data_IF_632058398735
#
_entry.id   IF_632058398735
#
_cell.length_a   1.000
_cell.length_b   1.000
_cell.length_c   1.000
_cell.angle_alpha   90.00
_cell.angle_beta   90.00
_cell.angle_gamma   90.00
#
_symmetry.space_group_name_H-M   'P 1'
#
loop_
_entity.id
_entity.type
_entity.pdbx_description
1 polymer ?
#
# COMPACT_ATOMS: atom_id res chain seq x y z
N UNK A 1 -11.82 26.09 0.20
CA UNK A 1 -12.83 26.93 1.37
C UNK A 1 -13.41 28.33 0.45
N UNK A 2 -12.59 29.25 1.19
CA UNK A 2 -12.57 30.88 0.92
C UNK A 2 -13.34 30.99 -0.36
N UNK A 3 -12.89 30.62 -1.24
CA UNK A 3 -13.10 31.04 -2.68
C UNK A 3 -14.43 30.55 -2.96
N UNK A 4 -14.57 29.83 -2.48
CA UNK A 4 -16.57 29.12 -2.54
C UNK A 4 -17.00 29.69 -1.91
N UNK A 5 -16.76 30.46 -0.90
CA UNK A 5 -17.60 31.52 0.46
C UNK A 5 -17.31 32.60 0.05
N UNK A 6 -16.48 33.84 -0.76
CA UNK A 6 -16.38 34.45 -1.36
C UNK A 6 -17.13 34.66 -2.69
N UNK A 7 -17.18 33.91 -3.67
CA UNK A 7 -18.50 33.59 -4.82
C UNK A 7 -19.63 33.30 -4.75
N UNK A 8 -20.33 33.07 -3.48
CA UNK A 8 -21.28 33.05 -3.28
C UNK A 8 -22.06 31.16 -3.56
N UNK A 9 -21.01 30.88 -3.46
CA UNK A 9 -21.18 29.10 -4.36
C UNK A 9 -21.28 28.00 -3.10
N UNK A 10 -21.63 28.54 -1.68
CA UNK A 10 -21.96 27.89 -0.40
C UNK A 10 -23.00 26.83 -0.24
N UNK A 11 -23.99 26.77 -1.61
CA UNK A 11 -25.17 25.69 -1.94
C UNK A 11 -24.67 25.37 -3.25
N UNK A 12 -23.66 25.60 -3.77
CA UNK A 12 -24.01 24.79 -5.18
C UNK A 12 -22.75 23.77 -5.14
N UNK A 13 -21.48 23.93 -3.96
CA UNK A 13 -20.81 23.13 -4.30
C UNK A 13 -19.92 22.66 -3.23
N UNK A 14 -20.04 21.28 -3.54
CA UNK A 14 -19.72 20.09 -2.62
C UNK A 14 -18.32 20.00 -2.27
N UNK A 15 -17.61 19.85 -1.01
CA UNK A 15 -16.04 19.60 -0.74
C UNK A 15 -15.77 18.46 -0.29
N UNK A 16 -14.74 18.14 -0.91
CA UNK A 16 -14.45 16.60 -0.12
C UNK A 16 -12.80 17.12 0.26
N UNK A 17 -12.57 16.77 0.94
CA UNK A 17 -11.09 17.13 2.07
C UNK A 17 -10.50 15.70 2.48
N UNK A 18 -9.74 14.98 1.58
CA UNK A 18 -8.60 14.05 1.64
C UNK A 18 -7.50 14.61 3.18
N UNK A 19 -8.24 13.56 4.19
CA UNK A 19 -7.78 13.58 5.48
C UNK A 19 -7.22 12.11 5.36
N UNK A 20 -6.71 11.80 6.50
CA UNK A 20 -5.49 10.66 6.26
C UNK A 20 -5.53 9.76 7.79
N UNK A 21 -5.50 8.79 8.25
CA UNK A 21 -5.22 7.69 9.28
C UNK A 21 -3.89 8.13 10.31
N UNK A 22 -2.95 8.94 9.89
CA UNK A 22 -1.84 9.66 10.72
C UNK A 22 -2.48 10.45 11.45
N UNK A 23 -3.82 11.33 11.54
CA UNK A 23 -4.44 12.18 12.50
C UNK A 23 -4.25 11.38 13.58
N UNK A 24 -4.29 10.10 13.71
CA UNK A 24 -5.13 9.40 15.13
C UNK A 24 -3.79 9.09 15.63
N UNK A 25 -2.45 9.24 15.15
CA UNK A 25 -0.71 8.30 15.87
C UNK A 25 -0.58 7.15 16.18
N UNK A 26 -1.41 6.48 16.04
CA UNK A 26 -1.32 5.29 16.87
C UNK A 26 -1.54 5.14 18.39
N UNK A 27 -2.26 5.66 18.90
CA UNK A 27 -2.46 5.85 20.44
C UNK A 27 -3.58 4.84 20.59
N UNK A 28 -3.25 3.79 21.29
CA UNK A 28 -4.16 2.90 21.87
C UNK A 28 -5.43 3.20 22.49
N UNK A 29 -5.03 4.06 23.69
CA UNK A 29 -6.05 4.74 23.98
C UNK A 29 -7.52 5.27 23.93
N UNK A 30 -6.79 5.97 22.60
CA UNK A 30 -7.54 6.58 21.44
C UNK A 30 -8.84 5.70 20.76
N UNK A 31 -8.63 4.64 20.93
CA UNK A 31 -9.19 3.62 19.73
C UNK A 31 -10.65 3.23 20.58
N UNK A 32 -11.81 3.05 19.93
CA UNK A 32 -12.83 2.78 20.52
C UNK A 32 -13.16 1.34 20.87
N UNK A 33 -14.08 0.75 21.76
CA UNK A 33 -14.31 -0.46 22.65
C UNK A 33 -14.00 -1.49 22.14
N UNK A 34 -14.16 -1.44 20.97
CA UNK A 34 -13.88 -2.81 19.46
C UNK A 34 -12.24 -2.82 19.43
N UNK A 35 -11.07 -1.75 19.59
CA UNK A 35 -9.77 -1.55 19.02
C UNK A 35 -9.42 -0.49 17.67
N UNK A 36 -10.47 -0.24 17.37
CA UNK A 36 -10.77 0.40 16.21
C UNK A 36 -10.61 2.06 16.33
N UNK A 37 -9.97 2.55 15.48
CA UNK A 37 -10.28 4.01 15.32
C UNK A 37 -11.31 4.67 14.48
N UNK A 38 -12.08 5.38 15.19
CA UNK A 38 -13.29 5.71 14.16
C UNK A 38 -13.42 7.55 14.34
N UNK A 39 -14.91 8.17 13.89
CA UNK A 39 -14.58 9.46 13.49
C UNK A 39 -14.93 10.18 14.94
N UNK A 40 -15.08 9.15 15.76
CA UNK A 40 -14.84 9.77 17.41
C UNK A 40 -13.66 9.68 18.06
N UNK A 41 -12.86 9.11 17.61
CA UNK A 41 -11.71 9.04 17.95
C UNK A 41 -10.62 9.83 18.19
N UNK A 42 -10.25 10.50 19.57
CA UNK A 42 -9.40 11.50 19.38
C UNK A 42 -7.72 11.69 18.23
N UNK A 43 -7.62 12.47 18.34
CA UNK A 43 -6.26 12.67 17.10
C UNK A 43 -4.99 13.17 17.93
N UNK A 44 -3.87 12.54 17.61
CA UNK A 44 -2.93 12.59 18.18
C UNK A 44 -1.31 12.58 16.85
N UNK A 45 -1.43 13.13 15.88
CA UNK A 45 -0.52 12.96 15.09
C UNK A 45 0.67 13.33 15.49
N UNK A 46 1.47 11.93 14.77
CA UNK A 46 3.00 11.90 14.92
C UNK A 46 4.16 12.11 13.82
N UNK A 47 3.67 12.97 13.12
CA UNK A 47 4.79 13.41 11.94
C UNK A 47 3.80 14.90 11.44
N UNK A 48 5.15 15.54 10.82
CA UNK A 48 4.64 17.16 9.86
C UNK A 48 4.12 16.60 9.23
N UNK A 49 3.51 15.70 8.37
CA UNK A 49 2.65 15.40 8.00
C UNK A 49 1.27 15.16 8.05
N UNK A 50 0.92 14.39 8.94
CA UNK A 50 -0.55 14.14 10.22
C UNK A 50 -0.38 15.82 10.83
N UNK A 51 0.44 16.17 11.17
CA UNK A 51 -0.18 18.13 11.84
C UNK A 51 -0.32 19.36 10.73
N UNK A 52 0.17 19.07 9.38
CA UNK A 52 -0.66 19.69 8.20
C UNK A 52 -1.86 19.18 7.80
N UNK A 53 -1.99 17.82 7.77
CA UNK A 53 -3.89 17.23 7.79
C UNK A 53 -4.59 17.73 9.12
N UNK A 54 -4.52 17.62 9.83
CA UNK A 54 -4.87 18.07 11.27
C UNK A 54 -5.83 19.34 10.64
N UNK A 55 -4.64 20.15 10.22
CA UNK A 55 -4.93 21.60 10.41
C UNK A 55 -6.42 21.88 9.15
N UNK A 56 -5.95 21.00 7.99
CA UNK A 56 -6.76 20.28 6.83
C UNK A 56 -7.96 20.21 7.02
N UNK A 57 -8.08 19.04 8.19
CA UNK A 57 -9.34 18.54 8.79
C UNK A 57 -10.16 19.66 9.71
N UNK A 58 -9.66 20.29 10.87
CA UNK A 58 -9.88 21.13 11.45
C UNK A 58 -10.82 22.79 10.69
N UNK A 59 -10.22 22.96 9.98
CA UNK A 59 -10.65 24.00 9.07
C UNK A 59 -11.55 23.89 7.76
N UNK A 60 -12.01 22.38 7.54
CA UNK A 60 -12.98 21.87 6.46
C UNK A 60 -14.43 21.92 7.36
N UNK A 61 -14.11 21.19 8.69
CA UNK A 61 -14.91 21.10 9.95
C UNK A 61 -15.81 22.82 10.10
N UNK A 62 -14.77 23.32 10.57
CA UNK A 62 -14.66 25.30 10.40
C UNK A 62 -15.62 25.83 10.02
N UNK A 63 -15.33 25.65 8.25
CA UNK A 63 -16.11 26.24 7.13
C UNK A 63 -17.68 25.28 7.10
N UNK A 64 -17.44 24.38 7.58
CA UNK A 64 -18.76 23.68 7.16
C UNK A 64 -20.26 24.76 8.24
N UNK A 65 -19.36 24.33 9.97
CA UNK A 65 -20.39 24.93 10.66
C UNK A 65 -20.47 26.06 10.43
N UNK A 66 -19.53 27.81 9.89
CA UNK A 66 -19.39 28.52 10.34
C UNK A 66 -20.29 29.03 8.90
N UNK A 67 -20.28 28.91 7.84
CA UNK A 67 -20.93 28.97 6.80
C UNK A 67 -21.82 28.25 6.27
N UNK A 68 -21.97 26.84 6.83
CA UNK A 68 -23.25 26.21 6.14
C UNK A 68 -22.97 25.67 4.83
N UNK A 69 -21.18 25.15 4.24
CA UNK A 69 -20.90 25.02 2.92
C UNK A 69 -20.90 23.46 3.28
N UNK A 70 -21.32 22.41 1.97
CA UNK A 70 -21.24 21.05 2.17
C UNK A 70 -19.86 21.12 2.25
N UNK A 71 -18.91 20.77 2.94
CA UNK A 71 -18.04 20.39 3.31
C UNK A 71 -17.29 18.95 4.02
N UNK A 72 -16.74 17.80 3.62
CA UNK A 72 -16.80 16.56 4.46
C UNK A 72 -15.20 16.18 4.29
N UNK A 73 -14.76 15.23 5.53
CA UNK A 73 -13.48 14.83 5.75
C UNK A 73 -13.39 13.40 5.41
N UNK A 74 -12.67 13.25 4.68
CA UNK A 74 -12.65 11.49 4.61
C UNK A 74 -11.38 11.35 4.68
N UNK A 75 -11.57 10.17 6.07
CA UNK A 75 -10.29 10.23 6.91
C UNK A 75 -9.61 8.88 6.23
N UNK A 76 -9.03 8.79 5.46
CA UNK A 76 -8.30 7.51 4.57
C UNK A 76 -7.19 7.23 5.38
N UNK A 77 -7.74 5.73 5.44
CA UNK A 77 -6.42 4.38 5.84
C UNK A 77 -6.10 3.92 4.41
N UNK A 78 -4.62 3.41 4.67
CA UNK A 78 -3.67 3.16 3.31
C UNK A 78 -4.26 2.64 2.48
N UNK A 79 -3.83 2.99 1.02
CA UNK A 79 -4.97 2.99 -0.07
C UNK A 79 -4.39 2.53 -1.53
N UNK A 80 -4.19 1.52 -2.02
CA UNK A 80 -3.05 1.55 -3.01
C UNK A 80 -3.49 1.03 -4.11
N UNK A 81 -2.76 0.88 -5.17
CA UNK A 81 -2.77 0.98 -6.47
C UNK A 81 -1.75 0.29 -7.66
N UNK A 82 -1.96 0.13 -8.38
CA UNK A 82 -0.60 0.05 -9.63
C UNK A 82 -0.26 1.52 -10.20
N UNK A 83 -1.09 2.57 -9.34
CA UNK A 83 -0.55 4.02 -9.78
C UNK A 83 0.11 4.52 -8.18
N UNK A 84 0.64 3.69 -7.26
CA UNK A 84 0.52 4.39 -5.79
C UNK A 84 2.20 5.14 -5.73
N UNK A 85 2.57 5.68 -5.35
CA UNK A 85 4.02 6.21 -5.16
C UNK A 85 4.91 5.19 -5.07
N UNK A 86 6.07 5.66 -6.07
CA UNK A 86 6.97 4.05 -6.18
C UNK A 86 8.29 3.37 -4.58
N UNK A 87 8.10 5.13 -3.77
CA UNK A 87 8.36 4.95 -2.16
C UNK A 87 7.92 3.98 -1.45
N UNK A 88 6.69 3.98 -1.75
CA UNK A 88 5.78 3.43 -0.64
C UNK A 88 6.08 2.16 -0.82
N UNK A 89 5.70 1.34 0.28
CA UNK A 89 6.54 -0.26 1.17
C UNK A 89 5.41 -0.77 0.13
N UNK A 90 4.22 -1.23 -0.30
CA UNK A 90 3.72 -1.76 -1.30
C UNK A 90 3.89 -1.71 -2.81
N UNK A 91 4.12 -0.47 -3.13
CA UNK A 91 4.52 -0.56 -4.19
C UNK A 91 6.32 -1.10 -4.70
N UNK A 92 7.03 -0.89 -3.77
CA UNK A 92 8.05 -1.10 -3.43
C UNK A 92 8.34 -2.45 -3.32
N UNK A 93 8.07 -2.94 -3.05
CA UNK A 93 7.62 -4.46 -2.89
C UNK A 93 7.11 -5.62 -3.85
N UNK A 94 5.78 -4.95 -4.72
CA UNK A 94 5.30 -5.31 -5.98
C UNK A 94 6.65 -4.73 -7.02
N UNK A 95 7.21 -3.82 -7.08
CA UNK A 95 8.29 -3.47 -7.95
C UNK A 95 9.70 -4.53 -8.31
N UNK A 96 10.06 -4.37 -7.02
CA UNK A 96 11.20 -4.75 -6.45
C UNK A 96 11.05 -6.84 -6.81
N UNK A 97 9.22 -7.46 -6.75
CA UNK A 97 9.25 -8.54 -6.78
C UNK A 97 9.23 -9.16 -8.37
N UNK A 98 8.53 -7.86 -9.26
CA UNK A 98 8.49 -7.89 -10.47
C UNK A 98 9.38 -7.66 -10.85
N UNK A 99 10.54 -7.29 -10.41
CA UNK A 99 12.05 -6.73 -10.98
C UNK A 99 12.88 -8.61 -10.77
N UNK A 100 12.71 -8.90 -9.82
CA UNK A 100 13.73 -10.16 -9.33
C UNK A 100 13.15 -11.49 -9.95
N UNK A 101 11.28 -11.57 -10.94
CA UNK A 101 10.68 -12.58 -11.68
C UNK A 101 11.21 -12.14 -12.96
N UNK A 102 12.07 -10.97 -13.22
CA UNK A 102 12.37 -11.37 -14.31
C UNK A 102 13.84 -10.90 -14.63
N UNK A 103 14.23 -11.62 -13.48
CA UNK A 103 16.00 -11.37 -13.65
C UNK A 103 16.80 -9.86 -14.09
N UNK A 104 15.93 -8.77 -13.61
CA UNK A 104 16.53 -7.12 -13.62
C UNK A 104 16.93 -6.89 -12.20
N UNK A 105 16.52 -7.59 -11.08
CA UNK A 105 17.41 -7.41 -9.46
C UNK A 105 17.01 -8.89 -8.82
N UNK A 106 18.50 -8.77 -7.93
CA UNK A 106 18.79 -9.75 -7.21
C UNK A 106 17.88 -10.02 -6.23
N UNK A 107 18.28 -8.75 -5.21
CA UNK A 107 16.77 -8.87 -3.76
C UNK A 107 16.92 -7.53 -3.63
N UNK A 108 16.12 -7.23 -2.79
CA UNK A 108 15.50 -5.47 -1.91
C UNK A 108 15.67 -5.72 -0.66
N UNK A 109 15.38 -4.56 -0.01
CA UNK A 109 15.31 -4.04 1.52
C UNK A 109 14.18 -3.97 1.79
N UNK A 110 13.72 -4.15 2.93
CA UNK A 110 12.90 -2.86 3.99
C UNK A 110 13.10 -3.09 5.42
N UNK A 111 12.41 -2.31 5.62
CA UNK A 111 11.84 -2.49 7.47
C UNK A 111 11.58 -3.10 8.19
N UNK A 112 11.24 -2.75 9.30
CA UNK A 112 9.77 -3.90 9.77
C UNK A 112 9.35 -4.26 9.39
N UNK A 113 9.09 -5.86 9.21
CA UNK A 113 8.37 -6.74 8.49
C UNK A 113 6.90 -7.29 9.12
N UNK A 114 7.27 -7.44 10.64
CA UNK A 114 6.08 -7.24 11.45
C UNK A 114 4.78 -5.64 11.80
N UNK A 115 5.18 -4.87 10.72
CA UNK A 115 4.52 -3.67 10.79
C UNK A 115 3.27 -4.11 9.98
N UNK A 116 1.84 -3.61 10.45
CA UNK A 116 0.65 -3.87 10.62
C UNK A 116 0.10 -3.01 9.76
N UNK A 117 -0.63 -2.93 8.84
CA UNK A 117 -1.64 -1.75 8.04
C UNK A 117 -2.68 -1.96 7.31
N UNK A 118 -3.77 -1.40 7.73
CA UNK A 118 -4.84 -1.50 6.72
C UNK A 118 -4.83 -0.88 5.06
N UNK A 119 -4.23 -2.31 4.33
CA UNK A 119 -4.32 -1.86 3.24
C UNK A 119 -5.82 -2.32 2.12
N UNK A 120 -6.33 -0.96 1.92
CA UNK A 120 -7.73 -1.48 0.50
C UNK A 120 -7.13 -0.97 -0.56
N UNK A 121 -8.02 -1.20 -2.05
CA UNK A 121 -8.02 -0.88 -2.95
C UNK A 121 -8.39 0.40 -3.04
N UNK A 122 -7.52 1.47 -3.99
CA UNK A 122 -7.90 3.05 -4.43
C UNK A 122 -9.35 3.00 -5.25
N UNK A 123 -9.51 1.83 -5.46
CA UNK A 123 -10.71 2.16 -6.33
C UNK A 123 -12.23 2.02 -5.51
N UNK A 124 -11.93 1.65 -4.49
CA UNK A 124 -12.93 1.47 -3.28
C UNK A 124 -12.91 2.43 -2.70
N UNK A 125 -11.92 3.78 -2.38
CA UNK A 125 -11.85 4.49 -1.88
C UNK A 125 -11.99 6.19 -2.66
N UNK A 126 -11.82 5.80 -3.44
CA UNK A 126 -12.36 6.87 -4.72
C UNK A 126 -14.00 6.75 -5.07
N UNK A 127 -14.27 5.49 -4.97
CA UNK A 127 -16.05 5.43 -4.56
C UNK A 127 -16.93 6.08 -3.84
N UNK A 128 -16.00 5.61 -2.41
CA UNK A 128 -16.58 6.31 -1.22
C UNK A 128 -15.96 7.60 -1.48
N UNK A 129 -15.19 8.26 -1.51
CA UNK A 129 -14.95 9.88 -2.33
C UNK A 129 -16.51 10.55 -2.59
N UNK A 130 -16.72 9.66 -3.89
CA UNK A 130 -18.25 10.05 -4.45
C UNK A 130 -19.15 9.91 -3.48
N UNK A 131 -19.64 8.84 -2.91
CA UNK A 131 -20.55 8.77 -2.21
C UNK A 131 -20.78 9.77 -0.82
N UNK A 132 -19.69 9.83 -0.24
CA UNK A 132 -19.36 11.42 0.43
C UNK A 132 -20.32 12.29 -0.37
N UNK A 133 -19.50 12.86 -1.56
CA UNK A 133 -20.58 13.58 -2.38
C UNK A 133 -21.51 13.49 -2.08
N UNK A 134 -22.08 12.40 -1.97
CA UNK A 134 -23.49 12.57 -2.56
C UNK A 134 -24.49 12.00 -1.33
N UNK A 135 -23.78 12.41 -0.22
CA UNK A 135 -24.52 12.45 1.15
C UNK A 135 -26.00 13.56 1.56
N UNK A 136 -26.49 12.96 2.08
CA UNK A 136 -28.02 14.02 2.34
C UNK A 136 -26.97 15.51 3.35
N UNK A 137 -26.15 14.80 4.36
CA UNK A 137 -25.60 15.88 5.51
C UNK A 137 -23.96 15.55 5.10
N UNK A 138 -23.30 17.07 5.53
CA UNK A 138 -21.83 17.13 5.27
C UNK A 138 -21.17 16.91 6.69
N UNK A 139 -20.73 15.30 6.55
CA UNK A 139 -19.85 14.68 8.09
C UNK A 139 -18.37 14.32 7.73
N UNK A 140 -18.28 13.64 8.67
CA UNK A 140 -17.10 13.15 8.57
C UNK A 140 -17.10 12.01 8.38
N UNK A 141 -16.07 10.92 8.07
CA UNK A 141 -15.91 9.32 7.32
C UNK A 141 -14.47 9.08 7.24
N UNK A 142 -14.86 7.84 8.06
CA UNK A 142 -13.37 6.73 7.73
C UNK A 142 -13.58 5.95 7.23
N UNK A 143 -12.54 5.75 6.16
CA UNK A 143 -12.53 4.67 4.83
C UNK A 143 -11.13 4.28 5.20
N UNK A 144 -11.57 2.94 5.62
CA UNK A 144 -10.84 1.64 6.15
C UNK A 144 -11.25 0.32 5.21
N UNK A 145 -10.42 -0.75 5.21
CA UNK A 145 -10.65 -2.58 5.39
C UNK A 145 -11.41 -2.67 6.70
N UNK A 146 -10.62 -2.21 7.72
CA UNK A 146 -11.37 -2.96 9.16
C UNK A 146 -10.46 -3.89 9.24
N UNK A 147 -9.39 -4.23 8.09
CA UNK A 147 -8.50 -5.47 8.69
C UNK A 147 -7.28 -5.27 8.58
N UNK A 148 -6.44 -5.35 9.01
CA UNK A 148 -4.65 -5.35 8.51
C UNK A 148 -3.77 -6.80 8.54
N UNK A 149 -2.83 -6.23 7.64
CA UNK A 149 -1.61 -7.32 7.24
C UNK A 149 -0.56 -7.12 7.38
N UNK A 150 0.22 -8.18 7.65
CA UNK A 150 1.95 -7.61 7.74
C UNK A 150 2.81 -7.33 6.90
N UNK A 151 3.53 -6.70 6.49
CA UNK A 151 4.36 -6.47 5.35
C UNK A 151 5.06 -7.52 4.87
N UNK A 152 5.02 -8.67 5.97
CA UNK A 152 5.45 -10.00 5.47
C UNK A 152 5.31 -10.86 4.68
N UNK A 153 3.81 -10.65 4.92
CA UNK A 153 2.32 -11.66 4.28
C UNK A 153 1.97 -10.55 2.93
N UNK A 154 2.22 -9.38 2.88
CA UNK A 154 2.37 -8.79 2.17
C UNK A 154 3.45 -9.61 0.45
N UNK A 155 4.58 -9.20 0.92
CA UNK A 155 5.92 -9.73 0.58
C UNK A 155 5.27 -11.13 -0.18
N UNK A 156 4.93 -12.08 0.97
CA UNK A 156 4.82 -13.49 0.43
C UNK A 156 3.59 -13.37 -0.98
N UNK A 157 2.37 -12.76 -0.40
CA UNK A 157 1.52 -12.54 -1.54
C UNK A 157 1.73 -11.84 -2.93
N UNK A 158 2.50 -11.45 -3.01
CA UNK A 158 3.37 -10.52 -3.54
C UNK A 158 4.34 -11.87 -4.46
N UNK A 159 5.15 -12.26 -4.10
CA UNK A 159 5.88 -13.37 -4.48
C UNK A 159 4.90 -14.96 -5.18
N UNK A 160 3.85 -15.11 -4.35
CA UNK A 160 2.94 -16.24 -4.80
C UNK A 160 2.40 -15.77 -6.24
N UNK A 161 2.08 -14.33 -6.42
CA UNK A 161 1.65 -14.04 -7.80
C UNK A 161 2.50 -13.79 -9.40
N UNK A 162 3.67 -14.57 -8.38
CA UNK A 162 5.23 -14.58 -9.77
C UNK A 162 5.34 -16.41 -9.88
N UNK A 163 4.31 -17.17 -8.80
CA UNK A 163 4.64 -18.56 -8.33
C UNK A 163 6.11 -18.94 -7.72
N UNK A 164 6.28 -17.96 -7.26
CA UNK A 164 7.44 -18.08 -5.82
C UNK A 164 6.99 -18.04 -4.82
N UNK A 165 7.33 -19.50 -4.00
CA UNK A 165 7.14 -19.49 -2.30
C UNK A 165 8.12 -19.24 -2.41
N UNK A 166 8.20 -18.67 -0.85
CA UNK A 166 9.29 -17.43 0.14
C UNK A 166 9.38 -18.14 1.49
N UNK A 167 10.54 -18.29 1.91
CA UNK A 167 10.30 -18.71 3.33
C UNK A 167 11.20 -17.78 4.01
N UNK A 168 10.37 -17.20 4.79
CA UNK A 168 11.60 -16.39 5.94
C UNK A 168 12.58 -17.38 7.08
N UNK A 169 13.28 -16.67 7.58
CA UNK A 169 14.20 -17.17 7.93
C UNK A 169 15.35 -15.60 9.05
N UNK A 170 15.62 -16.36 10.65
CA UNK A 170 15.76 -15.01 11.19
C UNK A 170 14.76 -14.07 11.63
N UNK A 171 15.00 -12.95 12.34
CA UNK A 171 14.51 -12.07 13.46
C UNK A 171 14.40 -10.83 13.49
N UNK A 172 13.52 -9.93 13.65
CA UNK A 172 13.91 -8.35 13.29
C UNK A 172 14.89 -8.20 12.58
N UNK A 173 15.67 -7.43 12.79
CA UNK A 173 17.04 -6.85 11.63
C UNK A 173 17.78 -7.73 10.91
N UNK A 174 17.97 -9.24 11.69
CA UNK A 174 19.01 -10.45 10.95
C UNK A 174 17.50 -11.34 10.04
N UNK A 175 16.26 -10.69 9.89
CA UNK A 175 15.38 -11.73 9.45
C UNK A 175 15.13 -11.40 7.61
N UNK A 176 15.51 -12.33 6.83
CA UNK A 176 15.67 -12.52 5.41
C UNK A 176 14.87 -13.55 4.45
N UNK A 177 14.18 -13.30 3.53
CA UNK A 177 13.11 -14.24 2.59
C UNK A 177 13.89 -14.70 1.70
N UNK A 178 14.23 -16.37 1.66
CA UNK A 178 14.81 -17.32 0.43
C UNK A 178 13.77 -17.41 -0.38
N UNK A 179 14.03 -17.56 -1.35
CA UNK A 179 13.02 -18.79 -2.59
C UNK A 179 12.97 -19.98 -2.10
N UNK A 180 11.90 -20.63 -1.89
CA UNK A 180 11.67 -22.13 -0.95
C UNK A 180 11.53 -22.51 -2.44
N UNK A 181 10.60 -22.83 -3.15
CA UNK A 181 10.00 -23.40 -4.38
C UNK A 181 9.24 -22.15 -5.57
N UNK A 182 9.50 -22.68 -6.87
CA UNK A 182 9.16 -22.12 -7.94
C UNK A 182 8.00 -23.12 -8.51
N UNK A 183 6.71 -22.60 -8.90
CA UNK A 183 5.60 -23.06 -9.68
C UNK A 183 5.59 -22.91 -11.14
N UNK A 184 6.26 -23.56 -11.83
CA UNK A 184 7.33 -23.38 -13.07
C UNK A 184 5.59 -22.84 -14.17
N UNK A 185 4.69 -23.35 -14.16
CA UNK A 185 3.96 -23.10 -14.83
C UNK A 185 3.44 -21.73 -14.35
N UNK A 186 2.72 -21.40 -13.45
CA UNK A 186 2.17 -20.10 -12.71
C UNK A 186 3.43 -19.19 -13.09
N UNK A 187 4.45 -19.30 -13.01
CA UNK A 187 5.94 -18.49 -13.55
C UNK A 187 5.81 -18.01 -14.72
N UNK A 188 5.78 -19.12 -15.80
CA UNK A 188 5.91 -18.55 -17.07
C UNK A 188 4.72 -18.03 -17.14
N UNK A 189 3.34 -18.02 -16.77
CA UNK A 189 2.34 -17.33 -16.93
C UNK A 189 2.29 -16.10 -16.82
N UNK A 190 3.03 -15.47 -15.84
CA UNK A 190 2.72 -13.89 -15.48
C UNK A 190 4.11 -13.46 -16.21
N UNK A 191 5.65 -14.46 -16.24
CA UNK A 191 6.56 -13.90 -16.47
C UNK A 191 6.73 -13.51 -18.26
N UNK A 192 5.91 -14.72 -18.77
CA UNK A 192 6.02 -14.76 -19.96
C UNK A 192 7.42 -15.57 -20.22
N UNK A 193 8.23 -16.17 -19.42
CA UNK A 193 9.68 -16.78 -19.65
C UNK A 193 9.66 -17.98 -18.72
N UNK A 194 10.03 -18.97 -19.36
CA UNK A 194 10.49 -20.41 -18.74
C UNK A 194 11.27 -20.42 -17.83
N UNK A 195 10.75 -20.74 -16.62
CA UNK A 195 12.28 -21.21 -16.00
C UNK A 195 13.26 -22.06 -15.97
N UNK A 196 14.59 -21.83 -16.06
CA UNK A 196 15.63 -22.58 -16.40
C UNK A 196 14.63 -24.14 -15.22
N UNK A 197 15.15 -25.44 -15.40
CA UNK A 197 15.92 -26.10 -14.73
C UNK A 197 16.53 -26.17 -13.36
N UNK A 198 16.72 -26.44 -12.45
CA UNK A 198 17.31 -26.26 -11.26
C UNK A 198 18.83 -26.89 -11.75
N UNK A 199 19.43 -25.76 -11.18
CA UNK A 199 21.02 -26.32 -11.72
C UNK A 199 21.73 -27.23 -10.55
N UNK A 200 22.17 -28.25 -10.68
CA UNK A 200 22.27 -29.23 -9.86
C UNK A 200 24.21 -28.87 -9.29
N UNK A 201 24.55 -27.60 -9.15
CA UNK A 201 25.80 -27.32 -8.61
C UNK A 201 26.08 -26.84 -7.28
N UNK A 202 27.34 -27.55 -6.60
CA UNK A 202 27.13 -27.48 -5.28
C UNK A 202 28.15 -25.76 -5.19
N UNK A 203 28.26 -24.50 -5.59
CA UNK A 203 29.07 -23.75 -5.50
C UNK A 203 28.66 -22.71 -5.22
N UNK A 204 28.39 -21.37 -4.55
CA UNK A 204 28.26 -20.43 -3.74
C UNK A 204 27.69 -18.83 -4.12
N UNK A 205 27.31 -18.84 -5.60
CA UNK A 205 26.61 -17.77 -6.38
C UNK A 205 26.05 -18.06 -7.44
N UNK A 206 24.88 -18.97 -7.45
CA UNK A 206 23.50 -19.43 -7.80
C UNK A 206 22.78 -17.99 -8.67
N UNK A 207 23.59 -17.52 -9.48
CA UNK A 207 22.93 -16.92 -11.02
C UNK A 207 22.31 -18.33 -11.75
N UNK A 208 21.15 -18.07 -11.90
CA UNK A 208 20.70 -18.46 -13.34
C UNK A 208 21.45 -17.79 -14.52
N UNK A 209 21.69 -18.36 -15.31
CA UNK A 209 22.42 -17.86 -16.69
C UNK A 209 21.71 -17.12 -17.55
N UNK A 210 20.30 -16.64 -16.88
CA UNK A 210 19.76 -15.41 -17.16
C UNK A 210 18.97 -14.93 -16.36
N UNK A 211 20.01 -14.31 -15.34
CA UNK A 211 19.21 -13.52 -13.99
C UNK A 211 18.21 -14.09 -13.51
N UNK A 212 17.07 -14.94 -13.65
CA UNK A 212 16.18 -15.65 -13.16
C UNK A 212 16.52 -15.98 -11.43
N UNK A 213 15.18 -15.77 -10.77
CA UNK A 213 15.86 -16.35 -9.29
C UNK A 213 15.83 -18.24 -9.55
N UNK A 214 16.68 -18.38 -8.17
CA UNK A 214 16.94 -20.02 -7.37
C UNK A 214 16.49 -20.10 -6.71
N UNK A 215 16.22 -21.38 -6.69
CA UNK A 215 15.65 -21.96 -5.36
C UNK A 215 17.05 -21.70 -3.83
N UNK A 216 16.48 -20.91 -2.85
CA UNK A 216 17.58 -20.76 -1.89
C UNK A 216 18.37 -19.26 -1.83
N UNK A 217 18.31 -18.53 -3.52
CA UNK A 217 18.38 -17.41 -3.14
C UNK A 217 17.69 -16.56 -2.13
N UNK A 218 18.57 -15.71 -1.66
CA UNK A 218 18.09 -14.69 -0.64
C UNK A 218 17.00 -13.54 -1.61
N UNK A 219 16.27 -13.43 -1.40
CA UNK A 219 14.99 -12.19 -2.11
C UNK A 219 15.33 -10.81 -1.71
N UNK A 220 15.07 -11.24 -0.05
CA UNK A 220 14.81 -9.99 1.36
C UNK A 220 15.87 -10.22 2.37
N UNK A 221 16.00 -8.88 2.57
CA UNK A 221 16.43 -8.39 4.08
C UNK A 221 16.23 -7.17 4.24
N UNK A 222 15.90 -7.38 5.97
CA UNK A 222 16.23 -6.09 6.74
C UNK A 222 17.04 -5.64 6.90
N UNK A 223 16.48 -3.98 6.84
CA UNK A 223 17.32 -2.73 6.66
C UNK A 223 17.33 -1.65 7.94
N UNK A 224 18.05 -1.60 9.28
CA UNK A 224 17.62 -0.88 9.92
C UNK A 224 17.63 0.54 9.44
N UNK A 225 18.16 1.47 8.01
CA UNK A 225 18.27 2.50 7.75
C UNK A 225 17.05 2.65 7.21
N UNK A 226 15.81 1.71 7.06
CA UNK A 226 14.34 2.10 6.61
C UNK A 226 13.05 1.67 7.91
N UNK A 227 14.09 1.47 9.04
CA UNK A 227 12.93 1.89 10.44
C UNK A 227 12.79 3.35 10.59
N UNK A 228 11.36 3.60 10.72
CA UNK A 228 11.35 4.97 11.07
C UNK A 228 11.69 5.59 12.90
N UNK A 229 11.92 6.25 12.67
CA UNK A 229 12.26 6.84 14.36
C UNK A 229 10.84 6.68 15.21
N UNK A 230 9.93 7.00 14.49
CA UNK A 230 8.62 6.67 15.42
C UNK A 230 7.82 6.29 14.45
N UNK A 231 8.01 4.87 14.92
CA UNK A 231 6.97 3.48 14.05
C UNK A 231 5.70 3.90 14.31
N UNK A 232 4.64 3.70 13.73
CA UNK A 232 3.01 3.59 14.02
C UNK A 232 2.62 2.22 13.86
N UNK A 233 2.74 1.31 15.08
CA UNK A 233 2.50 0.17 15.12
C UNK A 233 1.25 -0.15 14.43
N UNK A 234 0.29 0.12 14.72
CA UNK A 234 -0.76 -0.46 14.28
C UNK A 234 -1.78 1.01 14.10
N UNK A 235 -2.58 0.89 13.08
CA UNK A 235 -3.57 2.19 12.58
C UNK A 235 -4.53 0.69 11.70
N UNK A 236 -6.04 0.75 12.29
CA UNK A 236 -6.98 0.05 12.16
C UNK A 236 -7.98 0.91 12.08
N UNK A 237 -9.18 0.95 10.96
CA UNK A 237 -10.07 1.89 11.05
C UNK A 237 -11.56 1.47 11.01
N UNK A 238 -12.65 1.61 11.69
CA UNK A 238 -13.36 1.20 11.51
C UNK A 238 -14.15 1.80 10.45
N UNK A 239 -14.71 0.80 9.22
CA UNK A 239 -15.54 1.41 8.37
C UNK A 239 -17.33 1.44 8.44
N UNK A 240 -17.74 0.79 10.16
CA UNK A 240 -19.34 0.75 10.03
C UNK A 240 -19.99 1.98 9.73
N UNK A 241 -20.04 2.93 9.76
CA UNK A 241 -20.51 4.06 9.43
C UNK A 241 -20.59 4.59 8.09
N UNK A 242 -19.68 4.24 7.15
CA UNK A 242 -19.72 4.17 5.74
C UNK A 242 -20.59 3.02 4.82
N UNK A 243 -20.39 1.87 5.55
CA UNK A 243 -20.89 0.71 5.92
C UNK A 243 -22.52 1.39 5.68
N UNK A 244 -22.93 1.96 6.79
CA UNK A 244 -24.07 1.87 7.36
C UNK A 244 -25.36 2.91 6.37
N UNK A 245 -24.26 4.19 6.56
CA UNK A 245 -25.10 5.26 6.22
C UNK A 245 -25.08 5.30 4.50
N UNK A 246 -24.27 5.04 4.17
CA UNK A 246 -24.22 5.48 2.62
C UNK A 246 -24.12 4.00 1.78
N UNK A 247 -24.25 2.73 2.34
CA UNK A 247 -24.35 1.76 1.30
C UNK A 247 -22.88 1.66 1.21
N UNK A 248 -21.54 1.75 1.99
CA UNK A 248 -20.30 1.52 1.05
C UNK A 248 -19.77 -0.14 1.56
N UNK A 249 -19.06 -0.41 0.20
CA UNK A 249 -19.08 -2.20 0.18
C UNK A 249 -17.90 -2.02 -0.69
N UNK A 250 -16.68 -2.83 -0.15
CA UNK A 250 -15.44 -2.94 -0.28
C UNK A 250 -15.49 -4.18 -1.47
N UNK A 251 -15.47 -3.93 -2.81
CA UNK A 251 -15.04 -4.94 -4.05
C UNK A 251 -13.46 -5.74 -4.27
N UNK A 252 -13.06 -4.96 -3.62
CA UNK A 252 -11.45 -5.43 -3.45
C UNK A 252 -10.81 -5.82 -1.98
N UNK A 253 -11.04 -7.35 -2.13
CA UNK A 253 -10.03 -7.69 -1.15
C UNK A 253 -8.32 -7.34 -1.50
N UNK A 254 -7.41 -7.81 0.03
CA UNK A 254 -5.97 -7.40 -0.21
C UNK A 254 -5.61 -8.70 -1.82
N UNK A 255 -5.95 -9.79 -1.42
CA UNK A 255 -5.30 -10.87 -2.68
C UNK A 255 -5.48 -10.35 -4.16
N UNK A 256 -7.14 -9.60 -4.53
CA UNK A 256 -7.21 -8.67 -5.83
C UNK A 256 -6.36 -7.57 -5.74
N UNK A 257 -6.16 -6.83 -4.12
CA UNK A 257 -5.48 -5.37 -4.57
C UNK A 257 -3.70 -6.07 -5.06
N UNK A 258 -3.45 -6.88 -4.54
CA UNK A 258 -1.79 -7.30 -5.04
C UNK A 258 -1.72 -7.88 -6.05
N UNK A 259 -2.64 -9.11 -6.65
CA UNK A 259 -2.66 -9.11 -8.24
C UNK A 259 -2.76 -8.10 -8.83
N UNK A 260 -4.18 -7.35 -9.06
CA UNK A 260 -3.79 -6.05 -9.56
C UNK A 260 -2.34 -4.99 -9.50
N UNK A 261 -1.86 -5.16 -8.64
CA UNK A 261 -0.39 -4.29 -8.53
C UNK A 261 0.53 -4.55 -9.05
N UNK A 262 0.92 -6.00 -9.12
CA UNK A 262 1.72 -7.21 -9.57
C UNK A 262 1.64 -6.93 -10.84
N UNK A 263 0.43 -7.68 -11.68
CA UNK A 263 -0.06 -7.41 -13.31
C UNK A 263 0.62 -6.07 -13.21
N UNK A 264 0.49 -5.08 -12.96
CA UNK A 264 0.58 -3.59 -13.07
C UNK A 264 2.51 -3.19 -13.58
N UNK A 265 2.61 -3.62 -12.28
CA UNK A 265 4.38 -3.78 -12.43
C UNK A 265 5.64 -4.78 -13.51
N UNK A 266 4.74 -5.94 -13.67
CA UNK A 266 5.00 -6.67 -14.26
C UNK A 266 4.94 -6.08 -15.40
N UNK A 267 3.96 -5.88 -15.81
CA UNK A 267 3.77 -5.07 -17.25
C UNK A 267 4.50 -4.22 -17.53
N UNK A 268 4.92 -3.30 -16.28
CA UNK A 268 5.78 -2.12 -16.76
C UNK A 268 7.20 -2.64 -16.91
N UNK A 269 7.73 -3.77 -15.83
CA UNK A 269 9.24 -4.00 -15.95
C UNK A 269 9.63 -4.78 -17.09
N UNK A 270 8.56 -5.33 -18.14
CA UNK A 270 8.73 -6.20 -19.10
C UNK A 270 8.93 -5.40 -20.45
N UNK A 271 8.34 -4.01 -20.28
CA UNK A 271 9.21 -3.38 -21.25
C UNK A 271 10.68 -2.90 -20.99
N UNK A 272 11.00 -2.85 -19.38
CA UNK A 272 12.13 -2.53 -19.19
C UNK A 272 13.00 -3.59 -19.94
N UNK A 273 12.69 -5.29 -19.52
CA UNK A 273 13.72 -6.29 -20.53
C UNK A 273 13.65 -6.15 -22.10
N UNK A 274 12.53 -5.47 -22.27
CA UNK A 274 12.46 -5.25 -24.03
C UNK A 274 13.54 -4.60 -24.47
N UNK A 275 13.43 -3.01 -23.62
CA UNK A 275 14.55 -2.05 -23.60
C UNK A 275 16.33 -2.93 -24.30
N UNK A 276 16.29 -3.30 -22.94
CA UNK A 276 17.71 -3.79 -22.66
C UNK A 276 18.43 -5.30 -23.49
N UNK A 277 17.30 -5.92 -24.33
CA UNK A 277 17.37 -6.75 -24.95
C UNK A 277 17.59 -5.87 -26.74
N UNK A 278 17.04 -4.93 -26.78
CA UNK A 278 16.79 -4.10 -27.99
C UNK A 278 18.48 -3.11 -27.39
N UNK A 279 19.04 -3.57 -26.58
CA UNK A 279 20.79 -2.52 -26.78
C UNK A 279 20.24 -1.38 -25.92
N UNK A 280 18.98 -0.54 -25.89
CA UNK A 280 18.74 0.30 -24.84
C UNK A 280 19.66 0.36 -23.30
N UNK A 281 19.25 1.61 -22.77
CA UNK A 281 20.04 1.47 -21.20
C UNK A 281 18.63 1.85 -20.59
N UNK A 282 18.47 1.40 -19.66
CA UNK A 282 17.25 1.32 -18.63
C UNK A 282 17.54 2.82 -17.62
N UNK A 283 16.69 3.27 -17.12
CA UNK A 283 16.91 4.30 -16.01
C UNK A 283 16.83 3.90 -14.70
N UNK A 284 17.70 3.52 -14.16
CA UNK A 284 18.24 3.00 -13.02
C UNK A 284 17.09 4.42 -11.87
N UNK A 285 16.38 4.32 -11.31
CA UNK A 285 15.96 4.91 -10.55
C UNK A 285 16.48 4.57 -8.87
N UNK A 286 17.19 5.76 -8.45
CA UNK A 286 17.60 5.12 -7.16
C UNK A 286 16.79 4.94 -5.97
N UNK A 287 16.80 3.78 -5.34
CA UNK A 287 16.23 3.23 -4.29
C UNK A 287 15.77 3.90 -3.24
#
# INVERSE_FOLDING_TARGET
LEAVRILGLEKKTRIYQASTSELYGGMPENKNERGFYDESSAFYPRSPYGVAKIYGFWITKNYREAYNIFACNGILFNHESPRRGETFVTRKITRAVSKIALGLQYKFYLGNLEAKRDWGHAKDYVRMMWLILQAEEAEDWVIATGVTTTVRDFVRLAFEQVGIEVAFKGEGVDEKAFVKSIDQEKYSIATGQNHPEPFEGKNEKRKTKNGQPAIGQEVLSVDPTYFRPTEVDLLIGDPSKAKNKLGWVLEHDLASLVKDMMKGDISLMKKDVDLLKAGHEIFKQAE
#
